data_IF_211202249766
#
_entry.id   IF_211202249766
#
_cell.length_a   1.000
_cell.length_b   1.000
_cell.length_c   1.000
_cell.angle_alpha   90.00
_cell.angle_beta   90.00
_cell.angle_gamma   90.00
#
_symmetry.space_group_name_H-M   'P 1'
#
loop_
_entity.id
_entity.type
_entity.pdbx_description
1 polymer ?
#
# COMPACT_ATOMS: atom_id res chain seq x y z
N UNK A 1 -21.74 3.83 -6.28
CA UNK A 1 -21.30 4.98 -5.68
C UNK A 1 -20.62 5.79 -5.79
N UNK A 2 -20.06 7.19 -5.45
CA UNK A 2 -19.63 8.42 -5.99
C UNK A 2 -18.28 7.93 -4.99
N UNK A 3 -17.23 7.57 -5.39
CA UNK A 3 -15.96 7.87 -4.72
C UNK A 3 -15.53 8.77 -5.21
N UNK A 4 -14.72 9.83 -4.81
CA UNK A 4 -13.63 10.60 -5.44
C UNK A 4 -12.19 10.33 -4.49
N UNK A 5 -11.49 9.85 -5.81
CA UNK A 5 -10.04 9.58 -5.40
C UNK A 5 -9.36 11.46 -5.53
N UNK A 6 -8.82 11.12 -4.48
CA UNK A 6 -7.57 12.89 -4.41
C UNK A 6 -6.03 12.26 -3.82
N UNK A 7 -5.39 12.69 -4.75
CA UNK A 7 -3.95 12.19 -4.77
C UNK A 7 -2.93 13.15 -4.09
N UNK A 8 -2.23 13.27 -3.34
CA UNK A 8 -1.33 14.52 -2.88
C UNK A 8 -0.09 14.50 -2.80
N UNK A 9 0.75 14.78 -2.93
CA UNK A 9 2.42 15.10 -2.78
C UNK A 9 2.38 15.83 -1.36
N UNK A 10 2.61 15.16 -0.14
CA UNK A 10 2.35 15.60 1.79
C UNK A 10 3.92 16.85 1.34
N UNK A 11 4.94 16.80 0.72
CA UNK A 11 6.07 17.37 0.46
C UNK A 11 5.65 18.82 0.06
N UNK A 12 4.37 18.79 -1.15
CA UNK A 12 4.48 20.34 -1.95
C UNK A 12 3.36 20.98 -1.37
N UNK A 13 2.80 19.98 -0.57
CA UNK A 13 0.64 20.94 0.05
C UNK A 13 0.71 20.57 1.79
N UNK A 14 0.05 21.48 1.90
CA UNK A 14 -0.41 21.30 3.43
C UNK A 14 -1.29 20.53 3.96
N UNK A 15 -1.05 19.06 4.46
CA UNK A 15 -1.99 17.91 4.01
C UNK A 15 -2.93 18.29 5.08
N UNK A 16 -2.98 18.36 6.21
CA UNK A 16 -3.84 18.81 7.15
C UNK A 16 -4.75 19.93 6.87
N UNK A 17 -4.40 20.90 5.78
CA UNK A 17 -5.31 22.06 5.68
C UNK A 17 -6.03 20.96 4.55
N UNK A 18 -5.66 20.14 3.14
CA UNK A 18 -6.49 19.56 2.19
C UNK A 18 -7.61 18.54 2.99
N UNK A 19 -7.22 18.14 3.67
CA UNK A 19 -8.26 16.92 4.70
C UNK A 19 -9.43 17.79 5.19
N UNK A 20 -9.06 18.79 5.98
CA UNK A 20 -9.82 19.92 6.61
C UNK A 20 -10.86 20.29 5.54
N UNK A 21 -10.60 20.73 4.37
CA UNK A 21 -11.24 21.42 3.39
C UNK A 21 -12.27 20.41 2.91
N UNK A 22 -11.69 19.21 2.46
CA UNK A 22 -11.98 17.82 1.59
C UNK A 22 -13.11 17.63 2.99
N UNK A 23 -13.44 17.57 4.18
CA UNK A 23 -13.98 16.93 5.54
C UNK A 23 -14.80 18.09 6.18
N UNK A 24 -15.18 19.12 5.56
CA UNK A 24 -15.41 20.11 5.88
C UNK A 24 -15.45 20.79 7.56
N UNK A 25 -13.93 20.66 7.67
CA UNK A 25 -13.00 20.84 9.19
C UNK A 25 -13.35 19.59 10.05
N UNK A 26 -14.06 18.65 9.58
CA UNK A 26 -14.54 17.21 10.54
C UNK A 26 -12.92 16.57 11.02
N UNK A 27 -12.18 16.40 9.99
CA UNK A 27 -10.76 15.62 10.00
C UNK A 27 -11.19 14.51 9.07
N UNK A 28 -10.52 13.04 9.10
CA UNK A 28 -10.64 11.99 8.91
C UNK A 28 -11.23 11.34 9.76
N UNK A 29 -12.09 9.97 9.43
CA UNK A 29 -12.60 9.21 10.36
C UNK A 29 -11.64 7.59 10.45
N UNK A 30 -11.00 7.87 9.36
CA UNK A 30 -10.44 6.24 9.38
C UNK A 30 -8.55 7.29 8.75
N UNK A 31 -7.84 6.80 9.80
CA UNK A 31 -6.42 7.29 9.02
C UNK A 31 -5.21 6.22 8.93
N UNK A 32 -4.89 5.49 7.96
CA UNK A 32 -4.06 4.47 7.87
C UNK A 32 -2.25 4.82 7.85
N UNK A 33 -1.53 4.83 8.27
CA UNK A 33 -0.22 5.01 8.07
C UNK A 33 0.40 3.88 7.47
N UNK A 34 0.44 3.93 6.36
CA UNK A 34 0.72 2.75 5.52
C UNK A 34 2.32 2.68 5.28
N UNK A 35 3.41 3.36 5.90
CA UNK A 35 4.68 3.96 5.74
C UNK A 35 5.69 4.30 6.96
N UNK A 36 6.22 3.37 7.29
CA UNK A 36 7.50 3.19 8.27
C UNK A 36 8.09 4.86 8.52
N UNK A 37 7.57 5.59 8.79
CA UNK A 37 7.98 7.07 9.23
C UNK A 37 7.45 7.92 10.15
N UNK A 38 8.28 8.28 11.15
CA UNK A 38 7.78 8.47 12.28
C UNK A 38 7.07 9.88 12.18
N UNK A 39 7.54 10.83 11.45
CA UNK A 39 7.14 12.15 11.08
C UNK A 39 5.60 11.87 10.03
N UNK A 40 5.25 10.84 9.42
CA UNK A 40 4.00 10.29 8.70
C UNK A 40 2.93 10.03 10.66
N UNK A 41 3.62 9.27 11.37
CA UNK A 41 2.96 9.14 12.37
C UNK A 41 2.40 10.60 12.98
N UNK A 42 3.15 11.23 13.40
CA UNK A 42 3.29 12.61 14.00
C UNK A 42 2.10 13.03 13.53
N UNK A 43 2.65 13.29 11.91
CA UNK A 43 1.54 14.26 11.00
C UNK A 43 0.23 13.59 11.23
N UNK A 44 -0.24 12.51 11.14
CA UNK A 44 -1.42 11.41 11.12
C UNK A 44 -2.21 11.82 12.42
N UNK A 45 -1.65 12.64 13.51
CA UNK A 45 -2.38 12.75 14.65
C UNK A 45 -3.28 14.10 14.18
N UNK A 46 -2.66 14.80 13.16
CA UNK A 46 -3.38 16.23 13.03
C UNK A 46 -4.55 15.94 12.23
N UNK A 47 -4.50 14.44 11.28
CA UNK A 47 -5.68 14.46 10.38
C UNK A 47 -6.96 13.81 10.64
N UNK A 48 -7.01 13.31 12.00
CA UNK A 48 -8.05 12.55 12.16
C UNK A 48 -9.22 13.50 13.09
N UNK A 49 -10.35 13.03 12.60
CA UNK A 49 -11.94 13.83 13.13
C UNK A 49 -12.09 12.83 14.55
N UNK A 50 -13.25 13.48 14.88
CA UNK A 50 -13.38 13.16 16.31
C UNK A 50 -14.19 11.35 15.89
N UNK A 51 -13.88 10.63 17.26
CA UNK A 51 -13.93 8.83 16.79
C UNK A 51 -13.31 8.55 15.95
N UNK A 52 -12.31 9.07 15.11
CA UNK A 52 -11.64 8.06 14.02
C UNK A 52 -10.48 7.35 14.93
N UNK A 53 -10.56 6.58 13.81
CA UNK A 53 -9.20 5.07 13.92
C UNK A 53 -7.81 5.90 13.26
N UNK A 54 -6.99 6.14 14.11
CA UNK A 54 -5.41 6.11 13.21
C UNK A 54 -4.91 4.81 13.55
N UNK A 55 -4.86 4.08 12.52
CA UNK A 55 -4.33 2.64 11.88
C UNK A 55 -2.87 2.84 11.63
N UNK A 56 -2.02 2.35 12.49
CA UNK A 56 -0.46 2.34 12.78
C UNK A 56 0.21 1.03 11.86
N UNK A 57 -0.03 0.85 10.38
CA UNK A 57 0.60 -0.64 9.72
C UNK A 57 1.86 -0.34 9.29
N UNK A 58 2.47 0.80 9.08
CA UNK A 58 3.55 0.68 8.48
C UNK A 58 4.78 0.80 9.90
N UNK A 59 5.42 -0.73 9.83
CA UNK A 59 6.24 -0.51 10.81
C UNK A 59 7.68 0.16 10.55
N UNK A 60 7.95 0.50 12.07
CA UNK A 60 9.01 1.64 12.10
C UNK A 60 10.36 0.54 12.09
N UNK A 61 11.54 1.29 11.67
CA UNK A 61 12.91 0.58 11.58
C UNK A 61 13.63 0.32 13.10
N UNK A 62 14.32 -0.47 13.61
CA UNK A 62 14.84 -0.59 15.15
C UNK A 62 15.34 0.27 15.79
N UNK A 63 14.48 0.65 16.67
CA UNK A 63 15.40 2.32 17.46
C UNK A 63 15.06 3.48 16.79
N UNK A 64 13.63 3.37 15.89
CA UNK A 64 13.14 4.04 15.69
C UNK A 64 11.54 4.28 16.34
N UNK A 65 11.27 3.41 16.88
CA UNK A 65 9.50 2.92 17.28
C UNK A 65 8.84 3.54 18.71
N UNK A 66 9.97 4.87 18.68
CA UNK A 66 9.15 5.92 19.77
C UNK A 66 8.58 7.04 19.26
N UNK A 67 7.23 7.30 19.20
CA UNK A 67 7.51 8.62 18.41
C UNK A 67 6.33 9.41 19.69
N UNK A 68 6.44 10.57 20.06
CA UNK A 68 5.47 11.14 20.54
C UNK A 68 3.73 11.30 20.66
N UNK A 69 2.57 11.12 21.36
CA UNK A 69 1.25 10.95 21.06
C UNK A 69 0.76 12.05 21.63
N UNK A 70 -0.26 12.82 20.77
CA UNK A 70 -0.75 13.90 21.36
C UNK A 70 -2.00 13.46 21.80
N UNK A 71 -1.92 13.11 23.51
CA UNK A 71 -3.27 12.40 24.33
C UNK A 71 -4.32 13.54 24.21
N UNK A 72 -4.19 14.67 23.85
CA UNK A 72 -5.16 15.71 24.22
C UNK A 72 -6.42 14.74 22.99
N UNK A 73 -6.09 14.65 21.67
CA UNK A 73 -6.76 13.94 20.38
C UNK A 73 -7.64 12.30 20.68
N UNK A 74 -6.40 11.82 21.47
CA UNK A 74 -7.17 10.61 22.40
C UNK A 74 -8.30 10.83 22.94
N UNK A 75 -8.01 11.64 24.13
CA UNK A 75 -9.11 11.92 24.95
C UNK A 75 -10.58 12.83 24.55
N UNK A 76 -10.27 13.76 23.82
CA UNK A 76 -11.50 14.67 23.96
C UNK A 76 -12.01 14.42 22.55
N UNK A 77 -10.76 13.87 21.58
CA UNK A 77 -11.92 13.55 20.22
C UNK A 77 -12.04 12.06 19.82
N UNK A 78 -12.42 11.45 21.33
CA UNK A 78 -12.32 10.19 21.42
C UNK A 78 -11.76 8.87 20.42
N UNK A 79 -10.58 9.47 19.75
CA UNK A 79 -10.12 8.50 19.00
C UNK A 79 -9.26 7.09 19.46
N UNK A 80 -9.25 6.15 18.25
CA UNK A 80 -8.52 5.23 19.09
C UNK A 80 -6.90 4.99 18.03
N UNK A 81 -6.69 4.64 18.55
CA UNK A 81 -4.91 4.37 18.14
C UNK A 81 -4.90 3.11 18.46
N UNK A 82 -4.46 2.06 16.83
CA UNK A 82 -4.25 1.26 16.62
C UNK A 82 -3.40 0.48 15.36
N UNK A 83 -3.02 -1.01 15.91
CA UNK A 83 -2.03 -1.62 14.84
C UNK A 83 -2.53 -2.40 14.23
N UNK A 84 -1.98 -2.25 12.88
CA UNK A 84 -2.06 -4.21 12.54
C UNK A 84 -0.57 -4.54 11.62
N UNK A 85 -0.81 -5.92 11.78
CA UNK A 85 0.48 -6.53 10.98
C UNK A 85 0.25 -7.78 10.27
N UNK A 86 0.65 -8.40 9.13
CA UNK A 86 -0.31 -9.34 8.17
C UNK A 86 -1.28 -9.55 8.13
N UNK A 87 -1.75 -10.79 7.69
CA UNK A 87 -3.51 -11.02 7.66
C UNK A 87 -3.79 -12.04 7.98
N UNK A 88 -4.63 -12.17 8.23
CA UNK A 88 -5.53 -13.91 8.99
C UNK A 88 -6.21 -14.44 7.78
N UNK A 89 -5.91 -16.04 7.69
CA UNK A 89 -6.52 -16.66 6.49
C UNK A 89 -7.81 -16.20 5.90
N UNK A 90 -8.51 -15.94 7.01
CA UNK A 90 -9.87 -15.18 6.53
C UNK A 90 -9.86 -14.06 5.20
N UNK A 91 -8.81 -12.50 6.34
CA UNK A 91 -8.44 -11.95 5.09
C UNK A 91 -8.29 -12.57 3.51
N UNK A 92 -7.07 -13.20 4.18
CA UNK A 92 -6.53 -13.72 2.57
C UNK A 92 -7.96 -14.12 1.87
N UNK A 93 -8.79 -14.95 2.50
CA UNK A 93 -10.08 -16.00 1.56
C UNK A 93 -10.69 -14.51 0.87
N UNK A 94 -10.74 -13.58 1.98
CA UNK A 94 -12.12 -11.92 1.41
C UNK A 94 -11.26 -11.33 0.20
N UNK A 95 -10.00 -11.19 0.51
CA UNK A 95 -9.26 -10.42 -0.68
C UNK A 95 -9.06 -11.55 -2.20
N UNK A 96 -9.06 -12.94 -2.00
CA UNK A 96 -9.27 -13.40 -3.08
C UNK A 96 -10.94 -13.49 -3.90
N UNK A 97 -12.23 -13.33 -2.97
CA UNK A 97 -12.94 -12.96 -3.02
C UNK A 97 -13.26 -11.69 -4.10
N UNK A 98 -12.87 -10.59 -3.30
CA UNK A 98 -13.07 -9.45 -3.98
C UNK A 98 -12.42 -9.44 -5.47
N UNK A 99 -11.22 -9.93 -5.30
CA UNK A 99 -10.26 -10.38 -6.82
C UNK A 99 -11.14 -10.43 -7.81
N UNK A 100 -12.05 -12.00 -7.06
CA UNK A 100 -12.83 -12.55 -8.52
C UNK A 100 -13.52 -12.18 -8.65
N UNK A 101 -13.97 -11.08 -7.89
CA UNK A 101 -15.48 -10.59 -8.28
C UNK A 101 -15.28 -9.64 -8.72
N UNK A 102 -14.02 -9.06 -9.19
CA UNK A 102 -13.59 -7.57 -9.96
C UNK A 102 -14.01 -6.52 -9.03
N UNK A 103 -14.21 -6.33 -7.51
CA UNK A 103 -14.24 -5.62 -6.86
C UNK A 103 -12.69 -4.94 -6.51
N UNK A 104 -12.04 -5.32 -6.54
CA UNK A 104 -10.55 -5.23 -6.65
C UNK A 104 -9.61 -5.91 -7.50
N UNK A 105 -8.90 -4.45 -8.34
CA UNK A 105 -8.18 -5.15 -9.28
C UNK A 105 -6.52 -4.95 -9.03
N UNK A 106 -5.69 -6.44 -8.68
CA UNK A 106 -4.37 -5.96 -8.65
C UNK A 106 -3.07 -5.63 -9.47
N UNK A 107 -3.96 -5.60 -11.27
CA UNK A 107 -3.38 -5.62 -12.12
C UNK A 107 -2.14 -5.28 -12.21
N UNK A 108 -2.86 -3.96 -11.79
CA UNK A 108 -1.66 -2.75 -11.80
C UNK A 108 -0.67 -2.38 -11.26
N UNK A 109 -0.60 -2.91 -10.21
CA UNK A 109 0.42 -3.22 -9.13
C UNK A 109 1.63 -4.55 -9.86
N UNK A 110 1.56 -4.95 -10.39
CA UNK A 110 2.72 -5.86 -10.81
C UNK A 110 3.43 -5.52 -12.31
N UNK A 111 4.72 -4.73 -12.17
CA UNK A 111 5.10 -3.55 -13.10
C UNK A 111 6.43 -4.60 -13.63
N UNK A 112 7.00 -5.49 -12.97
CA UNK A 112 8.00 -6.57 -13.81
C UNK A 112 7.41 -8.06 -13.75
N UNK A 113 7.88 -8.86 -14.79
CA UNK A 113 7.95 -9.90 -15.09
C UNK A 113 9.24 -10.86 -15.00
N UNK A 114 9.13 -11.88 -14.28
CA UNK A 114 10.83 -12.41 -14.78
C UNK A 114 11.02 -13.79 -14.28
N UNK A 115 12.11 -14.39 -14.25
CA UNK A 115 11.97 -16.13 -13.83
C UNK A 115 13.26 -16.37 -13.09
N UNK A 116 13.68 -17.20 -12.26
CA UNK A 116 14.44 -17.59 -11.25
C UNK A 116 15.50 -17.21 -11.25
N UNK A 117 16.24 -16.49 -12.55
CA UNK A 117 17.46 -16.18 -12.86
C UNK A 117 17.81 -14.66 -12.72
N UNK A 118 16.11 -13.97 -12.80
CA UNK A 118 16.36 -12.32 -12.41
C UNK A 118 15.93 -12.15 -11.08
N UNK A 119 16.06 -13.46 -10.26
CA UNK A 119 15.65 -13.11 -8.70
C UNK A 119 16.22 -12.25 -8.08
N UNK A 120 17.64 -12.49 -8.33
CA UNK A 120 19.20 -11.33 -7.56
C UNK A 120 18.99 -9.83 -8.28
N UNK A 121 18.61 -9.87 -9.33
CA UNK A 121 18.25 -8.72 -9.77
C UNK A 121 17.32 -7.49 -9.30
N UNK A 122 15.72 -8.42 -9.28
CA UNK A 122 14.84 -7.83 -8.92
C UNK A 122 15.27 -7.70 -7.39
N UNK A 123 15.86 -8.33 -6.53
CA UNK A 123 16.22 -8.03 -5.05
C UNK A 123 17.20 -6.78 -5.12
N UNK A 124 18.24 -6.37 -5.87
CA UNK A 124 18.86 -5.42 -6.42
C UNK A 124 18.20 -3.61 -6.60
N UNK A 125 17.08 -4.24 -7.35
CA UNK A 125 16.10 -3.10 -7.83
C UNK A 125 15.03 -2.62 -6.68
N UNK A 126 14.76 -3.99 -6.17
CA UNK A 126 13.93 -2.76 -4.74
C UNK A 126 15.29 -2.28 -3.82
N UNK A 127 16.65 -2.85 -3.44
CA UNK A 127 17.28 -2.27 -2.42
C UNK A 127 17.56 -0.88 -2.93
N UNK A 128 17.54 -0.33 -4.49
CA UNK A 128 17.87 0.61 -5.20
C UNK A 128 16.56 1.68 -5.53
N UNK A 129 15.31 1.41 -4.96
CA UNK A 129 14.33 1.94 -5.09
C UNK A 129 13.62 2.15 -6.57
N UNK A 130 14.41 1.18 -7.07
CA UNK A 130 13.79 1.40 -8.82
C UNK A 130 12.91 0.64 -9.14
N UNK A 131 12.08 -0.04 -8.27
CA UNK A 131 10.78 -1.01 -8.52
C UNK A 131 9.60 -0.04 -8.16
N UNK A 132 9.01 0.46 -8.55
CA UNK A 132 7.58 0.70 -7.50
C UNK A 132 6.51 -0.46 -8.52
N UNK A 133 5.49 -0.64 -7.44
CA UNK A 133 4.62 -1.73 -7.64
C UNK A 133 5.32 -3.15 -7.57
N UNK A 134 4.96 -4.21 -7.92
CA UNK A 134 5.70 -5.63 -7.67
C UNK A 134 6.09 -6.54 -8.71
N UNK A 135 7.00 -7.26 -8.52
CA UNK A 135 7.92 -8.43 -9.77
C UNK A 135 7.17 -9.87 -9.52
N UNK A 136 7.07 -10.31 -10.50
CA UNK A 136 6.42 -11.84 -10.40
C UNK A 136 7.67 -12.42 -10.75
N UNK A 137 7.94 -13.47 -10.30
CA UNK A 137 9.31 -14.65 -10.87
C UNK A 137 8.12 -15.48 -11.05
N UNK A 138 8.41 -16.22 -12.36
CA UNK A 138 8.03 -17.44 -12.79
C UNK A 138 9.03 -18.93 -13.08
N UNK A 139 8.87 -18.94 -11.60
CA UNK A 139 10.15 -19.91 -11.69
C UNK A 139 10.70 -21.38 -12.57
N UNK A 140 9.19 -21.60 -13.13
CA UNK A 140 9.30 -22.71 -14.08
C UNK A 140 9.29 -22.46 -15.62
N UNK A 141 9.32 -21.55 -15.63
CA UNK A 141 9.80 -20.89 -17.12
C UNK A 141 11.21 -19.82 -17.19
N UNK A 142 11.98 -20.17 -18.35
CA UNK A 142 12.85 -19.39 -18.98
C UNK A 142 12.36 -18.10 -19.28
N UNK A 143 13.48 -17.21 -19.11
CA UNK A 143 13.36 -16.07 -19.95
C UNK A 143 14.28 -15.63 -20.12
N UNK A 144 15.00 -14.53 -21.33
CA UNK A 144 16.23 -14.26 -21.13
C UNK A 144 16.06 -12.40 -20.93
N UNK A 145 15.08 -12.11 -20.74
CA UNK A 145 14.79 -11.03 -20.25
C UNK A 145 13.91 -10.15 -18.87
N UNK A 146 13.84 -9.21 -18.38
CA UNK A 146 12.91 -8.97 -17.26
C UNK A 146 12.00 -8.02 -18.04
N UNK A 147 10.68 -8.50 -17.86
CA UNK A 147 9.80 -7.68 -19.20
C UNK A 147 8.67 -6.66 -18.08
N UNK A 148 9.05 -5.27 -18.43
CA UNK A 148 8.25 -3.89 -18.06
C UNK A 148 7.16 -3.98 -18.59
N UNK A 149 5.96 -3.36 -17.57
CA UNK A 149 5.12 -4.00 -18.33
C UNK A 149 3.99 -2.66 -17.13
N UNK A 150 2.64 -1.88 -17.62
CA UNK A 150 1.90 -1.38 -17.08
C UNK A 150 0.89 -2.26 -15.92
N UNK A 151 0.41 -3.04 -16.47
CA UNK A 151 -0.51 -4.37 -15.81
C UNK A 151 -0.14 -5.94 -16.35
N UNK A 152 -0.75 -6.49 -15.12
CA UNK A 152 -0.34 -8.07 -15.60
C UNK A 152 -1.86 -8.59 -15.04
N UNK A 153 -2.88 -8.87 -16.56
CA UNK A 153 -3.96 -9.52 -16.12
C UNK A 153 -3.63 -11.16 -16.27
N UNK A 154 -5.10 -11.36 -16.07
CA UNK A 154 -4.95 -13.19 -15.93
C UNK A 154 -4.87 -13.84 -17.76
N UNK A 155 -5.42 -12.71 -18.50
CA UNK A 155 -5.25 -12.95 -20.40
C UNK A 155 -4.01 -12.86 -20.69
N UNK A 156 -3.04 -11.84 -19.92
CA UNK A 156 -1.43 -11.82 -20.40
C UNK A 156 -0.40 -12.85 -19.93
N UNK A 157 -1.06 -13.42 -18.70
CA UNK A 157 -0.41 -14.66 -18.06
C UNK A 157 -0.70 -15.51 -18.82
N UNK A 158 -2.12 -15.92 -19.48
CA UNK A 158 -2.32 -17.18 -20.04
C UNK A 158 -1.88 -17.00 -21.22
N UNK A 159 -1.53 -15.86 -22.01
CA UNK A 159 -0.85 -15.82 -23.11
C UNK A 159 0.94 -16.46 -23.21
N UNK A 160 1.28 -15.72 -21.82
CA UNK A 160 2.48 -15.73 -21.44
C UNK A 160 3.00 -17.02 -21.04
N UNK A 161 1.76 -18.12 -20.43
CA UNK A 161 2.30 -19.41 -19.98
C UNK A 161 2.33 -20.44 -20.98
N UNK A 162 1.23 -19.81 -22.37
CA UNK A 162 1.51 -20.65 -23.22
C UNK A 162 2.49 -20.55 -24.34
N UNK A 163 3.30 -19.46 -24.10
CA UNK A 163 4.40 -19.55 -25.60
C UNK A 163 5.77 -20.06 -24.75
N UNK A 164 5.35 -20.13 -23.93
CA UNK A 164 7.10 -20.97 -23.11
C UNK A 164 6.81 -22.32 -23.80
N UNK A 165 6.28 -23.45 -24.09
CA UNK A 165 6.08 -24.71 -24.30
C UNK A 165 6.56 -25.42 -25.44
N UNK A 166 7.55 -24.66 -26.22
CA UNK A 166 8.66 -24.86 -26.93
C UNK A 166 9.95 -25.88 -26.97
#
# INVERSE_FOLDING_TARGET
>A
MNVQLVTVDPSKTNLQRLVREQTGLKGADDVIVAVGSRGAIEDAQGLVGRGAVLNLFGGLKKGEDLVPMNTTVIHYAEINVTGSSGGSPWDIARALELMAKGDVDPSAHITRIGDLDHAIEFLKMVKRQELDGKAIVYPHRRTGEIRAIDAWRAEDEREYLSAGRG
#
